data_IF_158040979378
#
_entry.id   IF_158040979378
#
_cell.length_a   1.000
_cell.length_b   1.000
_cell.length_c   1.000
_cell.angle_alpha   90.00
_cell.angle_beta   90.00
_cell.angle_gamma   90.00
#
_symmetry.space_group_name_H-M   'P 1'
#
loop_
_entity.id
_entity.type
_entity.pdbx_description
1 polymer ?
#
# COMPACT_ATOMS: atom_id res chain seq x y z
N UNK A 1 -15.65 35.89 19.94
CA UNK A 1 -15.38 34.19 19.32
C UNK A 1 -14.16 33.75 19.17
N UNK A 2 -13.78 32.84 20.58
CA UNK A 2 -12.95 31.55 20.83
C UNK A 2 -12.91 30.48 19.52
N UNK A 3 -12.07 30.85 18.66
CA UNK A 3 -11.66 29.98 17.52
C UNK A 3 -11.48 28.65 17.98
N UNK A 4 -12.02 27.53 17.91
CA UNK A 4 -11.60 26.23 18.73
C UNK A 4 -10.41 25.39 17.60
N UNK A 5 -9.20 25.69 17.89
CA UNK A 5 -8.63 24.93 17.43
C UNK A 5 -8.35 23.70 17.16
N UNK A 6 -9.08 22.91 16.76
CA UNK A 6 -9.62 21.18 16.48
C UNK A 6 -7.96 20.00 16.59
N UNK A 7 -6.84 20.33 16.80
CA UNK A 7 -5.38 20.18 16.67
C UNK A 7 -5.06 20.57 18.32
N UNK A 8 -6.10 20.78 19.44
CA UNK A 8 -5.55 21.40 20.72
C UNK A 8 -6.63 20.66 21.48
N UNK A 9 -7.75 19.56 20.94
CA UNK A 9 -8.90 19.25 21.97
C UNK A 9 -8.39 17.50 21.93
N UNK A 10 -7.52 16.83 22.85
CA UNK A 10 -6.95 15.63 22.94
C UNK A 10 -8.15 14.41 22.74
N UNK A 11 -9.40 14.86 22.89
CA UNK A 11 -10.31 14.20 22.68
C UNK A 11 -11.65 13.82 21.21
N UNK A 12 -10.68 14.46 20.34
CA UNK A 12 -10.89 14.73 18.89
C UNK A 12 -10.34 13.42 18.02
N UNK A 13 -9.23 13.14 18.48
CA UNK A 13 -9.14 12.13 17.75
C UNK A 13 -10.04 10.32 18.40
N UNK A 14 -10.50 10.96 19.56
CA UNK A 14 -11.65 9.63 19.91
C UNK A 14 -13.16 9.26 19.34
N UNK A 15 -12.97 10.65 18.88
CA UNK A 15 -14.24 10.92 17.96
C UNK A 15 -14.72 10.97 16.52
N UNK A 16 -13.22 10.56 15.86
CA UNK A 16 -13.22 10.52 14.14
C UNK A 16 -13.85 8.88 14.42
N UNK A 17 -14.30 8.65 13.25
CA UNK A 17 -14.75 7.30 13.14
C UNK A 17 -14.14 6.80 11.54
N UNK A 18 -12.55 6.04 12.21
CA UNK A 18 -11.73 5.52 11.12
C UNK A 18 -11.92 4.23 10.24
N UNK A 19 -11.91 4.55 8.74
CA UNK A 19 -12.13 3.26 8.00
C UNK A 19 -10.74 2.87 7.61
N UNK A 20 -10.45 1.84 8.01
CA UNK A 20 -9.14 1.10 7.38
C UNK A 20 -9.18 -0.60 7.77
N UNK A 21 -8.76 -1.21 7.52
CA UNK A 21 -8.39 -2.82 7.18
C UNK A 21 -7.64 -3.02 8.94
N UNK A 22 -6.91 -2.21 9.34
CA UNK A 22 -6.32 -2.13 10.33
C UNK A 22 -4.54 -2.97 10.39
N UNK A 23 -4.37 -3.23 8.58
CA UNK A 23 -3.49 -4.03 8.55
C UNK A 23 -2.51 -3.07 7.80
N UNK A 24 -1.09 -3.13 8.12
CA UNK A 24 0.02 -2.83 7.41
C UNK A 24 0.65 -3.19 6.54
N UNK A 25 0.69 -3.29 5.00
CA UNK A 25 2.15 -3.96 4.18
C UNK A 25 2.86 -2.64 3.83
N UNK A 26 3.91 -3.39 3.23
CA UNK A 26 5.07 -2.41 2.80
C UNK A 26 4.85 -2.45 1.53
N UNK A 27 5.66 -1.25 0.16
CA UNK A 27 5.53 -1.17 -0.26
C UNK A 27 6.22 -2.31 -1.64
N UNK A 28 7.38 -2.88 -0.53
CA UNK A 28 7.67 -4.64 -0.80
C UNK A 28 7.23 -5.55 -1.13
N UNK A 29 6.45 -5.77 -0.49
CA UNK A 29 5.22 -6.73 0.03
C UNK A 29 4.61 -6.52 -1.38
N UNK A 30 3.69 -5.02 -1.02
CA UNK A 30 3.04 -5.06 -2.53
C UNK A 30 3.70 -5.51 -3.98
N UNK A 31 4.61 -4.90 -4.40
CA UNK A 31 5.54 -5.09 -5.24
C UNK A 31 6.02 -7.09 -5.58
N UNK A 32 6.34 -7.37 -4.72
CA UNK A 32 6.42 -9.36 -4.55
C UNK A 32 5.01 -10.22 -4.83
N UNK A 33 3.61 -9.49 -4.48
CA UNK A 33 2.73 -9.63 -4.41
C UNK A 33 2.13 -9.85 -5.80
N UNK A 34 2.58 -8.72 -6.47
CA UNK A 34 2.13 -7.98 -7.87
C UNK A 34 2.53 -8.78 -8.85
N UNK A 35 3.69 -8.73 -8.72
CA UNK A 35 4.82 -9.99 -9.79
C UNK A 35 4.24 -11.31 -9.51
N UNK A 36 3.63 -11.58 -8.64
CA UNK A 36 3.42 -13.11 -8.27
C UNK A 36 2.02 -13.82 -8.88
N UNK A 37 1.04 -12.63 -9.15
CA UNK A 37 0.08 -12.69 -9.94
C UNK A 37 0.07 -12.79 -11.50
N UNK A 38 1.41 -12.45 -11.77
CA UNK A 38 1.88 -12.99 -13.23
C UNK A 38 3.05 -14.01 -13.52
N UNK A 39 3.24 -14.55 -12.05
CA UNK A 39 4.12 -15.74 -12.27
C UNK A 39 5.33 -15.81 -12.05
N UNK A 40 5.30 -14.68 -11.64
CA UNK A 40 7.42 -13.88 -11.69
C UNK A 40 7.38 -13.96 -10.41
N UNK A 41 8.59 -14.01 -9.63
CA UNK A 41 9.02 -13.95 -8.40
C UNK A 41 10.42 -13.08 -8.22
N UNK A 42 10.19 -12.30 -7.31
CA UNK A 42 11.23 -10.79 -7.21
C UNK A 42 12.03 -11.35 -6.20
N UNK A 43 13.78 -11.23 -6.07
CA UNK A 43 14.66 -11.48 -5.99
C UNK A 43 15.42 -9.59 -5.23
N UNK A 44 15.79 -9.72 -4.26
CA UNK A 44 16.13 -8.29 -3.88
C UNK A 44 17.94 -8.49 -3.69
N UNK A 45 18.33 -7.52 -4.33
CA UNK A 45 19.70 -7.85 -4.14
C UNK A 45 20.19 -6.06 -4.36
N UNK A 46 21.63 -6.02 -3.50
CA UNK A 46 21.96 -4.24 -2.95
C UNK A 46 21.19 -4.32 -2.10
N UNK A 47 21.84 -2.79 -1.40
CA UNK A 47 20.88 -2.23 -0.04
C UNK A 47 21.00 -0.97 -0.59
N UNK A 48 20.25 -0.21 0.39
CA UNK A 48 19.72 1.47 0.34
C UNK A 48 19.72 1.92 -1.06
N UNK A 49 20.38 2.83 -1.91
CA UNK A 49 19.54 3.18 -3.26
C UNK A 49 20.13 1.98 -4.04
N UNK A 50 20.88 1.19 -4.11
CA UNK A 50 21.44 0.80 -4.98
C UNK A 50 20.98 -0.53 -4.72
N UNK A 51 19.98 -1.10 -3.98
CA UNK A 51 18.80 -2.52 -4.05
C UNK A 51 18.23 -2.19 -5.31
N UNK A 52 17.93 -3.48 -5.72
CA UNK A 52 17.36 -3.37 -7.35
C UNK A 52 16.50 -4.85 -6.74
N UNK A 53 14.94 -5.53 -7.63
CA UNK A 53 14.43 -6.31 -7.84
C UNK A 53 14.61 -7.01 -8.72
N UNK A 54 15.31 -8.08 -8.83
CA UNK A 54 15.48 -8.97 -10.19
C UNK A 54 14.69 -10.10 -10.15
N UNK A 55 14.00 -10.57 -11.71
CA UNK A 55 13.23 -11.50 -11.49
C UNK A 55 14.00 -12.85 -11.32
N UNK A 56 13.39 -13.56 -10.26
CA UNK A 56 14.09 -15.04 -10.01
C UNK A 56 14.42 -16.07 -11.06
N UNK A 57 15.60 -16.47 -11.68
CA UNK A 57 16.11 -17.50 -12.28
C UNK A 57 16.20 -16.64 -13.57
N UNK A 58 16.30 -15.43 -13.19
CA UNK A 58 16.71 -14.84 -14.82
C UNK A 58 18.10 -13.36 -14.07
N UNK A 59 18.58 -13.17 -15.31
CA UNK A 59 19.14 -11.87 -14.93
C UNK A 59 18.66 -10.62 -15.36
N UNK A 60 17.71 -10.36 -15.20
CA UNK A 60 16.79 -9.24 -15.55
C UNK A 60 16.04 -8.50 -14.10
N UNK A 61 16.58 -7.16 -14.26
CA UNK A 61 16.35 -6.35 -12.83
C UNK A 61 14.97 -5.86 -13.37
N UNK A 62 13.92 -5.66 -12.72
CA UNK A 62 12.26 -5.38 -12.72
C UNK A 62 11.80 -4.24 -11.98
N UNK A 63 12.95 -3.82 -10.93
CA UNK A 63 12.60 -2.76 -9.90
C UNK A 63 13.62 -2.27 -9.52
N UNK A 64 14.08 -0.84 -9.96
CA UNK A 64 15.32 -0.16 -8.98
C UNK A 64 14.54 0.73 -8.62
N UNK A 65 15.88 1.50 -7.59
CA UNK A 65 15.24 2.58 -6.77
C UNK A 65 15.91 3.81 -7.26
N UNK A 66 15.10 4.90 -7.69
CA UNK A 66 15.34 6.39 -7.94
C UNK A 66 14.86 7.60 -7.19
N UNK A 67 15.96 7.86 -6.37
CA UNK A 67 16.45 8.97 -5.61
C UNK A 67 14.97 10.41 -5.68
N UNK A 68 14.52 10.30 -6.74
CA UNK A 68 13.53 11.25 -7.66
C UNK A 68 12.16 11.23 -6.68
N UNK A 69 11.65 9.80 -6.44
CA UNK A 69 10.46 9.31 -5.73
C UNK A 69 10.99 9.33 -4.23
N UNK A 70 11.74 9.76 -3.70
CA UNK A 70 11.87 9.38 -1.83
C UNK A 70 11.51 11.64 -1.45
N UNK A 71 10.51 10.95 -0.87
CA UNK A 71 9.72 12.07 0.03
C UNK A 71 10.79 13.05 0.45
N UNK A 72 10.39 14.21 1.13
CA UNK A 72 11.17 15.39 1.76
C UNK A 72 10.85 14.87 3.27
N UNK A 73 9.90 14.54 3.30
CA UNK A 73 9.64 13.74 4.91
C UNK A 73 8.45 12.54 5.01
N UNK A 74 9.54 11.51 4.10
CA UNK A 74 9.07 9.76 4.45
C UNK A 74 8.15 10.19 5.55
N UNK A 75 6.82 9.97 5.44
CA UNK A 75 6.04 9.26 7.07
C UNK A 75 6.31 8.59 7.59
N UNK A 76 6.59 8.24 8.61
CA UNK A 76 5.91 6.91 9.45
C UNK A 76 5.26 6.04 9.30
N UNK A 77 4.94 4.72 9.11
CA UNK A 77 3.95 3.66 9.27
C UNK A 77 2.68 3.76 9.58
N UNK A 78 1.84 4.17 8.44
CA UNK A 78 0.36 4.53 8.64
C UNK A 78 -0.42 3.73 8.95
N UNK A 79 -0.92 3.31 10.31
CA UNK A 79 -2.29 2.69 10.72
C UNK A 79 -3.07 3.29 11.37
N UNK A 80 -4.11 2.82 10.81
CA UNK A 80 -5.66 3.06 11.83
C UNK A 80 -6.13 1.82 12.59
N UNK A 81 -6.53 2.25 13.61
CA UNK A 81 -7.42 1.87 14.42
C UNK A 81 -8.88 2.03 14.18
N UNK A 82 -9.63 0.47 13.36
CA UNK A 82 -11.36 1.03 13.02
C UNK A 82 -12.11 0.34 13.96
N UNK A 83 -12.15 -0.19 15.22
CA UNK A 83 -12.49 -0.16 16.37
C UNK A 83 -14.02 0.15 16.90
N UNK A 84 -13.89 2.07 16.60
CA UNK A 84 -15.27 2.58 16.83
C UNK A 84 -15.97 2.32 15.38
N UNK A 85 -15.22 2.36 13.88
CA UNK A 85 -16.31 2.22 13.06
C UNK A 85 -17.06 0.65 12.99
N UNK A 86 -16.52 -0.13 13.34
CA UNK A 86 -16.62 -1.61 13.77
C UNK A 86 -17.86 -1.37 14.77
N UNK A 87 -17.57 -1.00 15.79
CA UNK A 87 -18.79 -1.22 17.08
C UNK A 87 -19.70 -0.24 16.69
N UNK A 88 -19.76 1.04 16.54
CA UNK A 88 -20.65 1.87 16.00
C UNK A 88 -21.92 1.77 14.85
N UNK A 89 -21.05 1.42 13.55
CA UNK A 89 -21.74 1.12 12.00
C UNK A 89 -21.61 0.33 11.86
N UNK A 90 -21.59 -1.19 12.41
CA UNK A 90 -20.73 -2.52 12.04
C UNK A 90 -20.56 -2.89 10.56
N UNK A 91 -19.20 -1.41 10.66
CA UNK A 91 -18.13 -1.61 9.20
C UNK A 91 -16.78 -2.33 9.74
N UNK A 92 -17.02 -2.83 8.88
CA UNK A 92 -15.45 -3.94 8.08
C UNK A 92 -14.91 -3.55 6.92
N UNK A 93 -13.80 -3.85 6.52
CA UNK A 93 -13.11 -4.53 5.36
C UNK A 93 -13.79 -5.33 4.53
N UNK A 94 -13.97 -5.71 3.48
CA UNK A 94 -14.47 -6.65 2.64
C UNK A 94 -13.65 -7.27 1.86
N UNK A 95 -12.63 -6.61 1.73
CA UNK A 95 -11.58 -6.91 0.26
C UNK A 95 -10.02 -6.94 1.35
N UNK A 96 -9.47 -8.06 1.66
CA UNK A 96 -8.33 -7.97 1.66
C UNK A 96 -6.88 -7.67 1.07
N UNK A 97 -5.89 -6.60 1.66
CA UNK A 97 -4.62 -6.95 0.79
C UNK A 97 -4.16 -7.36 0.06
N UNK A 98 -4.34 -8.67 -0.11
CA UNK A 98 -3.42 -9.46 -1.26
C UNK A 98 -5.06 -10.02 -2.59
N UNK A 99 -6.30 -9.94 -2.11
CA UNK A 99 -7.27 -9.65 -3.00
C UNK A 99 -7.33 -8.70 -3.60
N UNK A 100 -7.32 -7.29 -3.01
CA UNK A 100 -6.74 -5.84 -3.99
C UNK A 100 -5.80 -5.87 -4.63
N UNK A 101 -4.61 -6.52 -4.26
CA UNK A 101 -3.14 -6.64 -5.12
C UNK A 101 -4.00 -7.60 -6.24
N UNK A 102 -4.52 -8.48 -6.29
CA UNK A 102 -4.60 -9.34 -7.20
C UNK A 102 -5.97 -8.78 -8.26
N UNK A 103 -7.00 -8.16 -7.59
CA UNK A 103 -8.08 -7.50 -8.24
C UNK A 103 -7.75 -6.08 -9.66
N UNK A 104 -6.71 -5.45 -8.72
CA UNK A 104 -5.98 -4.31 -9.40
C UNK A 104 -4.64 -4.86 -10.64
N UNK A 105 -4.31 -5.84 -10.28
CA UNK A 105 -3.59 -6.45 -11.69
C UNK A 105 -3.94 -7.03 -12.89
N UNK A 106 -5.09 -7.89 -12.47
CA UNK A 106 -6.12 -8.55 -13.73
C UNK A 106 -6.58 -6.91 -14.21
N UNK A 107 -6.94 -5.87 -13.94
CA UNK A 107 -7.53 -4.96 -14.25
C UNK A 107 -6.59 -4.16 -15.12
N UNK A 108 -5.16 -3.95 -14.60
CA UNK A 108 -4.46 -3.41 -15.66
C UNK A 108 -4.73 -4.47 -16.25
N UNK A 109 -4.03 -5.37 -16.94
CA UNK A 109 -3.72 -5.92 -17.86
C UNK A 109 -4.82 -6.32 -19.08
N UNK A 110 -6.29 -6.16 -18.23
CA UNK A 110 -7.18 -6.69 -18.99
C UNK A 110 -7.04 -5.38 -20.15
N UNK A 111 -7.13 -3.61 -19.20
CA UNK A 111 -7.22 -2.70 -19.90
C UNK A 111 -5.82 -2.66 -20.62
N UNK A 112 -4.63 -3.06 -20.85
CA UNK A 112 -3.45 -3.05 -21.88
C UNK A 112 -3.64 -3.72 -22.73
N UNK A 113 -4.36 -4.94 -22.64
CA UNK A 113 -5.15 -6.48 -23.27
C UNK A 113 -5.72 -5.19 -24.71
N UNK A 114 -6.62 -4.74 -24.10
CA UNK A 114 -7.58 -4.69 -24.90
C UNK A 114 -7.51 -2.99 -25.63
N UNK A 115 -6.51 -2.42 -24.99
CA UNK A 115 -5.84 -1.01 -25.51
C UNK A 115 -5.01 -1.77 -27.06
N UNK A 116 -4.07 -2.74 -27.30
CA UNK A 116 -3.69 -3.45 -27.93
C UNK A 116 -4.22 -4.61 -29.04
N UNK A 117 -5.32 -4.51 -29.07
CA UNK A 117 -6.13 -5.38 -29.49
C UNK A 117 -7.07 -4.44 -31.00
#
# INVERSE_FOLDING_TARGET
MRSINPRENSNYEQQVDKFTGGEVHSVREFVELAFQEIGQEIFWEGEGIDEVGKEKGTNITRVTLDPNYFGLTEMTVLVGDPKRAQEKLKWSPKTKFKELVKEMVAADISLITTAAS
#
